data_IF_852113471383
#
_entry.id   IF_852113471383
#
_cell.length_a   1.000
_cell.length_b   1.000
_cell.length_c   1.000
_cell.angle_alpha   90.00
_cell.angle_beta   90.00
_cell.angle_gamma   90.00
#
_symmetry.space_group_name_H-M   'P 1'
#
loop_
_entity.id
_entity.type
_entity.pdbx_description
1 polymer ?
#
# COMPACT_ATOMS: atom_id res chain seq x y z
N UNK A 1 -3.32 -9.93 2.74
CA UNK A 1 -1.90 -9.89 2.40
C UNK A 1 -1.99 -8.86 0.88
N UNK A 2 -1.23 -8.29 0.47
CA UNK A 2 -0.75 -7.92 -1.01
C UNK A 2 -2.03 -7.10 -1.64
N UNK A 3 -2.56 -6.53 -0.82
CA UNK A 3 -3.56 -5.64 -1.61
C UNK A 3 -2.50 -4.00 -1.54
N UNK A 4 -2.74 -3.48 -2.32
CA UNK A 4 -2.18 -2.09 -2.64
C UNK A 4 -2.84 -0.43 -1.81
N UNK A 5 -1.78 -0.22 -1.34
CA UNK A 5 -2.72 0.69 -0.36
C UNK A 5 -2.43 2.20 -0.59
N UNK A 6 -1.15 2.62 -1.26
CA UNK A 6 -0.93 4.00 -1.52
C UNK A 6 0.28 3.68 -2.62
N UNK A 7 0.56 4.84 -2.95
CA UNK A 7 2.20 5.09 -3.61
C UNK A 7 3.53 4.90 -2.70
N UNK A 8 4.37 4.70 -3.00
CA UNK A 8 5.90 4.82 -2.52
C UNK A 8 6.52 6.02 -2.97
N UNK A 9 7.19 6.94 -2.78
CA UNK A 9 8.02 8.21 -3.21
C UNK A 9 8.76 7.98 -3.89
N UNK A 10 9.16 6.64 -3.13
CA UNK A 10 10.30 5.68 -4.42
C UNK A 10 9.86 4.65 -5.59
N UNK A 11 10.53 4.51 -6.47
CA UNK A 11 10.34 3.72 -7.18
C UNK A 11 10.10 2.06 -6.82
N UNK A 12 10.47 1.37 -5.89
CA UNK A 12 10.38 0.47 -5.39
C UNK A 12 9.39 0.27 -4.63
N UNK A 13 8.54 -0.90 -4.64
CA UNK A 13 7.56 -1.41 -3.91
C UNK A 13 7.64 -1.62 -2.15
N UNK A 14 7.22 -1.72 -1.33
CA UNK A 14 6.99 -1.22 -0.06
C UNK A 14 6.12 -2.05 0.37
N UNK A 15 6.73 -3.24 1.39
CA UNK A 15 5.52 -3.87 2.20
C UNK A 15 5.51 -3.39 3.58
N UNK A 16 4.74 -3.02 3.99
CA UNK A 16 4.12 -2.52 5.28
C UNK A 16 2.82 -3.39 5.53
N UNK A 17 3.08 -3.19 7.04
CA UNK A 17 2.28 -3.13 8.22
C UNK A 17 1.25 -1.97 8.56
N UNK A 18 -0.32 -2.20 8.17
CA UNK A 18 -0.88 -1.05 8.52
C UNK A 18 -1.62 -0.91 9.76
N UNK A 19 -1.46 -2.33 10.85
CA UNK A 19 -2.69 -2.70 11.71
C UNK A 19 -1.70 -2.97 13.16
N UNK A 20 -0.55 -2.92 12.65
CA UNK A 20 0.43 -2.70 13.94
C UNK A 20 1.11 -1.68 13.90
N UNK A 21 1.25 -0.54 15.02
CA UNK A 21 2.31 0.22 15.50
C UNK A 21 3.77 -0.72 15.58
N UNK A 22 5.10 0.18 14.87
CA UNK A 22 5.75 0.07 14.85
C UNK A 22 6.49 0.97 16.07
N UNK A 23 7.25 -0.04 17.11
CA UNK A 23 7.61 0.57 18.13
C UNK A 23 8.67 1.29 17.57
N UNK A 24 8.72 2.81 17.58
CA UNK A 24 9.98 3.58 17.61
C UNK A 24 10.71 3.60 18.58
N UNK A 25 11.77 3.06 18.64
CA UNK A 25 13.20 2.98 19.44
C UNK A 25 13.69 4.10 19.34
N UNK A 26 14.05 4.69 18.30
CA UNK A 26 15.00 5.55 18.39
C UNK A 26 14.54 7.09 17.84
N UNK A 27 12.89 7.44 18.63
CA UNK A 27 12.39 8.92 18.63
C UNK A 27 13.04 9.29 20.38
N UNK A 28 14.37 10.19 20.02
CA UNK A 28 14.75 11.02 21.00
C UNK A 28 13.52 12.01 21.72
N UNK A 29 12.79 11.45 22.57
CA UNK A 29 11.67 12.26 23.16
C UNK A 29 12.53 13.81 23.21
N UNK A 30 11.73 14.56 22.88
CA UNK A 30 11.77 16.09 23.08
C UNK A 30 10.90 16.49 21.96
N UNK A 31 9.85 16.83 22.12
CA UNK A 31 8.53 17.61 21.85
C UNK A 31 7.35 16.58 21.29
N UNK A 32 6.13 17.18 21.17
CA UNK A 32 5.09 17.18 20.62
C UNK A 32 4.41 15.36 20.29
N UNK A 33 3.24 15.30 21.22
CA UNK A 33 2.20 14.57 21.11
C UNK A 33 1.63 14.83 19.85
N UNK A 34 2.37 15.30 18.60
CA UNK A 34 1.82 15.59 17.16
C UNK A 34 0.29 14.59 16.94
N UNK A 35 -0.89 14.70 17.14
CA UNK A 35 -1.78 14.09 16.52
C UNK A 35 -1.57 14.23 15.41
N UNK A 36 -1.36 12.73 15.00
CA UNK A 36 -0.86 12.23 13.42
C UNK A 36 -2.51 12.41 12.62
N UNK A 37 -2.28 13.97 11.83
CA UNK A 37 -2.86 14.01 10.85
C UNK A 37 -3.22 13.49 9.61
N UNK A 38 -3.73 12.34 9.13
CA UNK A 38 -3.85 11.38 8.64
C UNK A 38 -4.49 11.91 7.22
N UNK A 39 -3.90 12.47 5.93
CA UNK A 39 -4.51 13.16 4.82
C UNK A 39 -5.37 12.57 3.91
N UNK A 40 -6.39 12.72 3.71
CA UNK A 40 -7.24 12.16 2.99
C UNK A 40 -7.52 11.11 1.95
N UNK A 41 -7.78 10.33 1.95
CA UNK A 41 -7.18 8.63 1.16
C UNK A 41 -7.44 9.56 -0.64
N UNK A 42 -7.07 8.94 -1.41
CA UNK A 42 -7.12 9.27 -2.77
C UNK A 42 -7.99 8.03 -3.29
N UNK A 43 -8.98 8.20 -4.15
CA UNK A 43 -10.06 7.48 -4.13
C UNK A 43 -10.37 7.13 -5.65
N UNK A 44 -10.09 6.14 -6.21
CA UNK A 44 -9.77 5.94 -8.38
C UNK A 44 -11.20 5.48 -8.84
N UNK A 45 -11.68 6.33 -9.67
CA UNK A 45 -12.46 5.24 -10.33
C UNK A 45 -12.00 4.32 -10.85
N UNK A 46 -13.15 3.27 -11.99
CA UNK A 46 -12.80 2.05 -12.26
C UNK A 46 -11.38 2.61 -13.32
N UNK A 47 -12.05 3.31 -14.20
CA UNK A 47 -11.34 3.79 -15.03
C UNK A 47 -9.57 4.41 -14.90
N UNK A 48 -9.22 5.07 -14.01
CA UNK A 48 -8.43 5.56 -12.84
C UNK A 48 -7.91 4.40 -12.27
N UNK A 49 -8.61 3.45 -11.79
CA UNK A 49 -7.06 2.38 -11.30
C UNK A 49 -6.96 1.15 -12.36
N UNK A 50 -7.44 1.59 -13.52
CA UNK A 50 -6.93 0.67 -14.48
C UNK A 50 -5.96 1.20 -15.51
N UNK A 51 -5.91 2.56 -15.96
CA UNK A 51 -4.86 3.45 -15.96
C UNK A 51 -3.65 3.05 -15.04
N UNK A 52 -3.47 3.21 -13.71
CA UNK A 52 -2.98 2.98 -12.75
C UNK A 52 -2.06 1.34 -12.66
N UNK A 53 -2.82 0.31 -12.69
CA UNK A 53 -1.93 -0.65 -12.34
C UNK A 53 -0.85 -0.95 -12.97
N UNK A 54 0.20 -1.63 -12.61
CA UNK A 54 1.11 -2.43 -13.02
C UNK A 54 0.98 -3.86 -13.61
N UNK A 55 2.05 -4.38 -14.33
CA UNK A 55 1.82 -5.66 -15.28
C UNK A 55 2.08 -6.65 -14.11
N UNK A 56 2.35 -6.70 -12.83
CA UNK A 56 1.93 -6.95 -11.75
C UNK A 56 1.12 -7.24 -10.60
N UNK A 57 -0.07 -6.59 -11.20
CA UNK A 57 -0.76 -5.95 -10.42
C UNK A 57 -2.35 -6.49 -10.81
N UNK A 58 -3.55 -6.43 -10.64
CA UNK A 58 -4.44 -6.58 -10.47
C UNK A 58 -5.58 -5.39 -9.83
N UNK A 59 -6.95 -5.02 -10.67
CA UNK A 59 -8.38 -4.26 -10.18
C UNK A 59 -8.81 -5.42 -9.81
N UNK A 60 -9.57 -5.88 -8.46
CA UNK A 60 -10.55 -7.09 -7.89
C UNK A 60 -11.36 -5.24 -8.11
N UNK A 61 -12.57 -5.70 -8.60
CA UNK A 61 -13.87 -5.49 -8.69
C UNK A 61 -15.00 -6.01 -7.82
N UNK A 62 -15.82 -5.33 -6.95
CA UNK A 62 -16.93 -5.87 -6.19
C UNK A 62 -17.75 -4.87 -6.33
N UNK A 63 -19.35 -5.27 -6.61
CA UNK A 63 -20.39 -4.30 -6.95
C UNK A 63 -20.28 -2.76 -5.46
N UNK A 64 -19.56 -3.31 -4.75
CA UNK A 64 -19.25 -2.22 -3.77
C UNK A 64 -17.91 -1.55 -3.80
N UNK A 65 -17.26 -2.15 -4.06
CA UNK A 65 -15.28 -1.75 -3.80
C UNK A 65 -14.63 -1.97 -5.40
N UNK A 66 -13.86 -1.25 -5.24
CA UNK A 66 -12.69 -1.38 -6.21
C UNK A 66 -11.51 -1.36 -5.41
N UNK A 67 -10.65 -2.18 -5.94
CA UNK A 67 -9.18 -2.35 -4.76
C UNK A 67 -8.06 -2.48 -5.54
N UNK A 68 -6.76 -2.65 -5.56
CA UNK A 68 -5.64 -2.68 -6.19
C UNK A 68 -4.80 -3.95 -5.65
N UNK A 69 -4.55 -4.65 -5.98
CA UNK A 69 -3.64 -5.92 -5.42
C UNK A 69 -2.59 -6.41 -6.27
N UNK A 70 -1.37 -6.49 -5.71
CA UNK A 70 -0.41 -7.84 -6.58
C UNK A 70 -1.02 -8.93 -7.20
N UNK A 71 -0.35 -9.62 -8.27
CA UNK A 71 -0.75 -11.25 -8.71
C UNK A 71 -0.43 -12.06 -7.41
N UNK A 72 1.00 -11.75 -7.12
CA UNK A 72 1.05 -12.45 -5.83
C UNK A 72 1.25 -12.14 -4.76
N UNK A 73 0.28 -12.19 -3.73
CA UNK A 73 -0.28 -11.87 -2.28
C UNK A 73 1.31 -11.83 -1.52
N UNK A 74 1.50 -12.60 -1.75
CA UNK A 74 2.75 -12.67 -0.15
C UNK A 74 4.03 -12.48 -0.75
N UNK A 75 5.46 -11.71 -0.04
CA UNK A 75 6.24 -11.09 -0.70
C UNK A 75 7.44 -12.28 -0.83
N UNK A 76 7.11 -13.37 -0.11
CA UNK A 76 8.01 -14.66 -0.76
C UNK A 76 7.55 -15.08 -1.44
N UNK A 77 6.26 -14.67 -2.17
CA UNK A 77 6.16 -15.74 -4.18
C UNK A 77 5.96 -14.31 -4.92
N UNK A 78 6.08 -13.15 -4.80
CA UNK A 78 6.87 -11.60 -5.45
C UNK A 78 7.98 -12.01 -5.49
N UNK A 79 8.89 -12.74 -4.67
CA UNK A 79 10.23 -12.89 -5.17
C UNK A 79 10.68 -14.19 -5.47
N UNK A 80 10.03 -15.10 -5.46
CA UNK A 80 10.15 -15.84 -6.16
C UNK A 80 10.12 -15.97 -7.90
N UNK A 81 8.72 -15.37 -7.96
CA UNK A 81 7.83 -15.48 -9.47
C UNK A 81 8.68 -14.17 -9.64
N UNK A 82 9.82 -13.50 -9.61
CA UNK A 82 10.32 -11.99 -10.38
C UNK A 82 10.51 -12.85 -11.75
N UNK A 83 10.18 -12.04 -12.80
CA UNK A 83 10.93 -12.67 -13.53
C UNK A 83 11.79 -10.86 -14.20
#
# INVERSE_FOLDING_TARGET
EGQVIGENSRADDMCVNVTKEKKQSNVRSSGNDEKARIIPPIIFSLEEALEYIQKDEYVEVTPKSIRLRKIYLTETDRKRFKI
#
